data_IF_850385593066
#
_entry.id   IF_850385593066
#
_cell.length_a   1.000
_cell.length_b   1.000
_cell.length_c   1.000
_cell.angle_alpha   90.00
_cell.angle_beta   90.00
_cell.angle_gamma   90.00
#
_symmetry.space_group_name_H-M   'P 1'
#
loop_
_entity.id
_entity.type
_entity.pdbx_description
1 polymer ?
#
# COMPACT_ATOMS: atom_id res chain seq x y z
N UNK A 1 1.95 -8.13 -34.27
CA UNK A 1 1.80 -6.91 -33.83
C UNK A 1 0.55 -7.11 -32.63
N UNK A 2 0.67 -7.24 -32.36
CA UNK A 2 -0.50 -6.60 -30.58
C UNK A 2 -0.40 -5.66 -30.96
N UNK A 3 -1.98 -5.47 -30.76
CA UNK A 3 -3.15 -3.94 -30.50
C UNK A 3 -3.43 -4.04 -29.16
N UNK A 4 -3.15 -3.20 -28.40
CA UNK A 4 -3.64 -2.87 -27.14
C UNK A 4 -4.66 -1.10 -27.14
N UNK A 5 -5.69 -1.49 -26.60
CA UNK A 5 -6.44 -0.20 -26.46
C UNK A 5 -6.28 0.13 -24.28
N UNK A 6 -6.35 1.69 -24.79
CA UNK A 6 -6.20 2.78 -22.99
C UNK A 6 -7.25 2.74 -22.36
N UNK A 7 -8.12 2.62 -21.35
CA UNK A 7 -9.14 3.16 -20.62
C UNK A 7 -8.69 4.11 -19.92
N UNK A 8 -8.55 5.63 -19.95
CA UNK A 8 -8.39 6.72 -19.32
C UNK A 8 -7.22 7.40 -19.65
N UNK A 9 -7.43 8.81 -19.91
CA UNK A 9 -5.99 9.76 -21.19
C UNK A 9 -5.70 10.35 -19.56
N UNK A 10 -5.54 10.11 -18.09
CA UNK A 10 -5.13 10.81 -17.31
C UNK A 10 -3.88 10.72 -17.03
N UNK A 11 -3.40 10.84 -15.48
CA UNK A 11 -2.11 10.80 -15.36
C UNK A 11 -1.42 9.43 -15.87
N UNK A 12 -1.83 8.61 -15.38
CA UNK A 12 -1.57 6.93 -15.85
C UNK A 12 -1.47 6.73 -16.84
N UNK A 13 -2.62 7.27 -17.83
CA UNK A 13 -3.16 6.25 -19.04
C UNK A 13 -1.81 7.43 -20.21
N UNK A 14 -1.84 8.81 -20.08
CA UNK A 14 -0.94 9.55 -20.71
C UNK A 14 0.92 9.13 -20.38
N UNK A 15 0.93 8.59 -19.51
CA UNK A 15 2.56 7.74 -19.09
C UNK A 15 2.26 6.72 -19.61
N UNK A 16 1.49 5.72 -19.95
CA UNK A 16 1.41 4.29 -20.40
C UNK A 16 1.72 4.75 -21.97
N UNK A 17 0.49 5.71 -22.99
CA UNK A 17 1.50 6.19 -24.25
C UNK A 17 2.84 6.69 -23.86
N UNK A 18 3.36 7.73 -23.20
CA UNK A 18 4.83 7.98 -23.27
C UNK A 18 5.46 7.08 -23.19
N UNK A 19 5.77 5.94 -22.07
CA UNK A 19 6.50 4.74 -22.18
C UNK A 19 6.74 4.17 -23.72
N UNK A 20 5.63 3.60 -24.14
CA UNK A 20 5.43 2.76 -25.25
C UNK A 20 5.86 3.12 -26.11
N UNK A 21 5.89 4.78 -26.15
CA UNK A 21 6.15 5.46 -27.52
C UNK A 21 7.63 5.77 -27.50
N UNK A 22 8.43 6.37 -26.25
CA UNK A 22 9.33 6.61 -25.83
C UNK A 22 10.57 5.19 -25.93
N UNK A 23 10.02 4.25 -25.40
CA UNK A 23 10.88 2.91 -25.50
C UNK A 23 9.99 1.87 -26.20
N UNK A 24 9.91 2.30 -27.24
CA UNK A 24 9.13 1.03 -28.03
C UNK A 24 10.49 0.51 -28.56
N UNK A 25 11.39 0.52 -29.05
CA UNK A 25 12.52 -1.16 -29.49
C UNK A 25 12.70 -1.72 -28.43
N UNK A 26 12.58 -1.50 -26.76
CA UNK A 26 12.87 -2.17 -25.68
C UNK A 26 11.70 -2.67 -25.49
N UNK A 27 10.00 -2.23 -25.60
CA UNK A 27 8.91 -2.87 -25.43
C UNK A 27 8.49 -3.99 -26.38
N UNK A 28 8.91 -3.94 -27.31
CA UNK A 28 8.97 -4.73 -28.96
C UNK A 28 9.62 -6.00 -28.34
N UNK A 29 10.88 -5.62 -28.33
CA UNK A 29 11.97 -6.48 -28.15
C UNK A 29 12.02 -7.28 -26.51
N UNK A 30 11.01 -7.18 -25.42
CA UNK A 30 11.11 -8.11 -24.71
C UNK A 30 9.58 -8.40 -25.06
N UNK A 31 8.62 -7.87 -25.41
CA UNK A 31 7.32 -8.92 -25.63
C UNK A 31 7.48 -9.82 -26.76
N UNK A 32 8.25 -9.86 -27.47
CA UNK A 32 8.73 -10.73 -28.92
C UNK A 32 7.87 -9.93 -30.26
N UNK A 33 7.35 -9.34 -30.33
CA UNK A 33 6.38 -8.54 -31.24
C UNK A 33 6.19 -6.97 -30.18
N UNK A 34 5.94 -6.36 -32.15
CA UNK A 34 5.46 -4.75 -31.95
C UNK A 34 4.31 -4.71 -31.28
N UNK A 35 4.65 -3.51 -30.14
CA UNK A 35 2.92 -3.08 -29.46
C UNK A 35 2.52 -2.17 -29.87
N UNK A 36 1.19 -2.00 -30.11
CA UNK A 36 0.83 -0.77 -30.70
C UNK A 36 -0.67 -0.63 -30.32
N UNK A 37 -0.53 1.16 -29.92
CA UNK A 37 -1.75 1.50 -28.96
C UNK A 37 -2.57 2.07 -30.10
N UNK A 38 -3.57 0.73 -30.29
CA UNK A 38 -5.02 1.09 -31.11
C UNK A 38 -6.01 2.39 -30.91
N UNK A 39 -6.19 1.92 -29.59
CA UNK A 39 -7.15 2.87 -29.19
C UNK A 39 -6.91 3.87 -27.56
N UNK A 40 -7.61 4.77 -27.75
CA UNK A 40 -7.56 5.56 -26.41
C UNK A 40 -8.94 6.25 -25.70
N UNK A 41 -9.45 5.50 -24.70
CA UNK A 41 -10.35 5.75 -24.55
C UNK A 41 -10.95 6.87 -23.29
N UNK A 42 -11.13 7.90 -23.61
CA UNK A 42 -11.62 9.19 -22.22
C UNK A 42 -13.21 10.17 -22.81
N UNK A 43 -13.62 10.33 -21.56
CA UNK A 43 -14.59 11.22 -22.09
C UNK A 43 -14.22 13.01 -22.66
N UNK A 44 -12.92 13.40 -22.26
CA UNK A 44 -12.51 14.59 -22.80
C UNK A 44 -11.69 14.61 -24.34
N UNK A 45 -12.13 15.42 -24.80
CA UNK A 45 -10.81 16.02 -26.11
C UNK A 45 -10.00 16.34 -25.29
N UNK A 46 -8.63 16.16 -26.37
CA UNK A 46 -7.45 16.84 -26.15
C UNK A 46 -6.56 16.66 -27.58
N UNK A 47 -7.24 18.33 -27.73
CA UNK A 47 -6.63 19.46 -28.95
C UNK A 47 -5.20 18.96 -28.75
N UNK A 48 -4.49 18.75 -30.13
CA UNK A 48 -3.18 19.13 -30.12
C UNK A 48 -2.29 17.67 -29.99
N UNK A 49 -2.99 16.90 -28.61
CA UNK A 49 -2.49 15.90 -28.28
C UNK A 49 -2.09 14.78 -29.16
N UNK A 50 -1.04 14.10 -29.41
CA UNK A 50 -0.83 13.06 -30.79
C UNK A 50 -1.99 11.78 -30.68
N UNK A 51 -2.45 12.05 -29.18
CA UNK A 51 -3.72 10.76 -29.04
C UNK A 51 -4.91 11.05 -29.73
N UNK A 52 -4.83 12.64 -30.02
CA UNK A 52 -6.43 12.43 -30.75
C UNK A 52 -6.43 11.79 -32.04
N UNK A 53 -5.50 11.20 -32.44
CA UNK A 53 -5.76 10.55 -33.41
C UNK A 53 -6.32 9.00 -33.33
N UNK A 54 -6.25 8.34 -32.08
CA UNK A 54 -6.47 7.22 -31.86
C UNK A 54 -7.62 7.09 -30.26
N UNK A 55 -8.01 8.67 -30.34
CA UNK A 55 -9.03 8.37 -29.12
C UNK A 55 -10.36 8.38 -29.73
N UNK A 56 -10.98 7.49 -28.50
CA UNK A 56 -12.62 7.21 -28.50
C UNK A 56 -13.00 7.39 -27.25
N UNK A 57 -14.39 7.87 -27.34
CA UNK A 57 -15.39 8.31 -26.74
C UNK A 57 -16.57 7.24 -26.30
N UNK A 58 -16.49 5.76 -26.90
CA UNK A 58 -17.42 4.71 -26.62
C UNK A 58 -16.25 3.61 -26.53
N UNK A 59 -16.96 2.89 -25.63
CA UNK A 59 -16.04 1.49 -24.84
C UNK A 59 -16.10 0.40 -26.24
N UNK A 60 -17.72 0.43 -26.49
CA UNK A 60 -18.03 -0.62 -27.58
C UNK A 60 -17.14 -0.85 -28.31
N UNK A 61 -16.51 0.29 -29.32
CA UNK A 61 -15.34 0.35 -30.10
C UNK A 61 -14.35 -0.73 -29.83
N UNK A 62 -14.02 -0.20 -28.49
CA UNK A 62 -12.64 -0.99 -27.98
C UNK A 62 -13.34 -2.76 -28.09
N UNK A 63 -14.54 -2.87 -27.10
CA UNK A 63 -14.75 -4.58 -27.12
C UNK A 63 -15.26 -5.52 -27.91
N UNK A 64 -16.03 -5.03 -29.26
CA UNK A 64 -15.81 -5.82 -29.85
C UNK A 64 -14.73 -5.41 -31.15
N UNK A 65 -13.75 -4.95 -31.37
CA UNK A 65 -12.60 -5.05 -32.41
C UNK A 65 -11.65 -5.95 -31.75
N UNK A 66 -11.51 -7.33 -32.71
CA UNK A 66 -10.95 -8.35 -32.50
C UNK A 66 -9.91 -8.10 -32.72
N UNK A 67 -9.25 -7.50 -33.10
CA UNK A 67 -7.52 -6.67 -33.24
C UNK A 67 -7.17 -6.37 -31.82
N UNK A 68 -8.07 -5.77 -30.96
CA UNK A 68 -7.21 -5.51 -30.05
C UNK A 68 -7.32 -6.84 -28.58
N UNK A 69 -5.80 -7.18 -28.55
CA UNK A 69 -5.77 -8.42 -27.58
C UNK A 69 -5.48 -8.04 -26.12
N UNK A 70 -5.10 -6.80 -25.73
CA UNK A 70 -5.20 -6.57 -24.30
C UNK A 70 -5.71 -4.95 -24.13
N UNK A 71 -6.30 -4.77 -22.90
CA UNK A 71 -7.00 -3.95 -22.53
C UNK A 71 -6.28 -3.31 -20.95
N UNK A 72 -6.02 -1.95 -20.94
CA UNK A 72 -5.24 -1.38 -20.27
C UNK A 72 -6.17 -0.17 -19.28
N UNK A 73 -6.55 -0.95 -18.41
CA UNK A 73 -7.10 0.27 -17.39
C UNK A 73 -6.71 0.90 -16.33
N UNK A 74 -6.97 2.02 -16.22
CA UNK A 74 -5.95 3.51 -15.51
C UNK A 74 -7.20 4.49 -15.18
N UNK A 75 -8.42 4.13 -15.28
CA UNK A 75 -9.24 4.83 -14.59
C UNK A 75 -9.53 5.65 -13.20
N UNK A 76 -9.49 4.04 -12.82
CA UNK A 76 -9.68 5.02 -11.08
C UNK A 76 -11.17 4.35 -10.50
N UNK A 77 -11.51 4.13 -9.33
CA UNK A 77 -12.68 3.81 -8.72
C UNK A 77 -13.16 2.18 -9.09
N UNK A 78 -14.24 1.87 -8.33
CA UNK A 78 -14.84 1.02 -8.99
C UNK A 78 -15.95 0.55 -10.28
N UNK A 79 -16.82 1.29 -10.47
CA UNK A 79 -17.40 1.46 -11.83
C UNK A 79 -17.17 2.68 -12.28
N UNK A 80 -16.97 3.08 -13.63
CA UNK A 80 -16.96 1.82 -14.52
C UNK A 80 -16.37 0.50 -14.86
N UNK A 81 -15.02 1.01 -14.29
CA UNK A 81 -13.96 -0.14 -14.49
C UNK A 81 -14.40 -1.45 -14.35
N UNK A 82 -14.89 -1.59 -13.32
CA UNK A 82 -15.37 -3.13 -13.23
C UNK A 82 -16.19 -3.33 -13.93
N UNK A 83 -17.42 -3.19 -14.80
CA UNK A 83 -17.87 -3.38 -15.54
C UNK A 83 -17.36 -3.56 -16.97
N UNK A 84 -16.10 -2.74 -17.83
CA UNK A 84 -15.52 -2.36 -18.78
C UNK A 84 -14.35 -3.77 -18.56
N UNK A 85 -13.97 -3.75 -17.19
CA UNK A 85 -12.65 -5.18 -17.23
C UNK A 85 -13.60 -6.27 -17.30
N UNK A 86 -14.27 -6.53 -16.84
CA UNK A 86 -15.03 -7.88 -17.17
C UNK A 86 -15.50 -7.90 -18.54
N UNK A 87 -16.38 -7.42 -18.89
CA UNK A 87 -16.95 -7.28 -20.08
C UNK A 87 -15.29 -7.29 -20.93
N UNK A 88 -14.29 -6.94 -21.30
CA UNK A 88 -13.12 -7.16 -21.71
C UNK A 88 -12.59 -8.82 -21.42
N UNK A 89 -12.83 -9.04 -20.21
CA UNK A 89 -12.58 -10.37 -20.24
C UNK A 89 -13.06 -11.56 -20.63
N UNK A 90 -14.57 -11.89 -20.31
CA UNK A 90 -15.20 -12.44 -21.07
C UNK A 90 -15.62 -12.33 -22.72
N UNK A 91 -14.72 -11.17 -23.14
CA UNK A 91 -14.73 -11.48 -24.55
C UNK A 91 -13.03 -12.09 -25.07
N UNK A 92 -12.10 -12.43 -23.98
CA UNK A 92 -11.45 -13.14 -24.38
C UNK A 92 -9.66 -12.46 -24.69
N UNK A 93 -9.90 -10.59 -23.91
CA UNK A 93 -9.16 -9.74 -24.33
C UNK A 93 -8.48 -9.39 -22.80
N UNK A 94 -6.99 -9.98 -22.58
CA UNK A 94 -5.95 -9.82 -21.49
C UNK A 94 -6.81 -8.07 -20.71
N UNK A 95 -6.07 -8.34 -19.45
CA UNK A 95 -6.31 -6.93 -19.28
C UNK A 95 -5.15 -6.72 -18.26
N UNK A 96 -4.65 -5.48 -18.23
CA UNK A 96 -3.60 -4.78 -16.88
C UNK A 96 -3.99 -3.98 -16.65
N UNK A 97 -4.29 -3.25 -15.56
CA UNK A 97 -4.66 -2.50 -14.35
C UNK A 97 -4.00 -1.72 -13.47
N UNK A 98 -3.97 -0.70 -13.31
CA UNK A 98 -3.20 -0.01 -11.74
C UNK A 98 -4.81 0.53 -10.83
N UNK A 99 -5.78 -0.02 -10.98
CA UNK A 99 -6.74 0.05 -9.83
C UNK A 99 -6.61 -0.48 -8.92
N UNK A 100 -6.17 0.17 -7.72
CA UNK A 100 -6.46 -0.86 -6.52
C UNK A 100 -7.86 -1.15 -5.86
N UNK A 101 -8.85 -0.05 -6.33
CA UNK A 101 -10.03 -0.58 -5.82
C UNK A 101 -11.03 -1.12 -6.24
N UNK A 102 -10.44 -1.39 -7.74
CA UNK A 102 -11.03 -2.76 -8.43
C UNK A 102 -10.29 -3.85 -7.95
N UNK A 103 -9.13 -4.05 -7.61
CA UNK A 103 -8.49 -5.24 -7.47
C UNK A 103 -8.46 -5.56 -6.25
N UNK A 104 -8.84 -4.81 -5.27
CA UNK A 104 -9.61 -5.05 -4.06
C UNK A 104 -10.69 -5.30 -3.51
N UNK A 105 -11.63 -4.79 -4.76
CA UNK A 105 -13.26 -5.26 -4.17
C UNK A 105 -13.39 -6.38 -5.19
N UNK A 106 -13.03 -7.02 -6.47
CA UNK A 106 -13.64 -8.05 -7.37
C UNK A 106 -11.95 -8.50 -7.76
N UNK A 107 -10.95 -8.87 -7.61
CA UNK A 107 -9.75 -9.51 -7.94
C UNK A 107 -10.20 -10.61 -8.01
N UNK A 108 -10.58 -11.51 -6.80
CA UNK A 108 -10.87 -13.17 -7.07
C UNK A 108 -11.99 -13.44 -8.20
N UNK A 109 -12.58 -12.28 -8.62
CA UNK A 109 -14.17 -12.60 -9.52
C UNK A 109 -13.18 -12.49 -10.77
N UNK A 110 -12.16 -11.45 -11.01
CA UNK A 110 -11.65 -11.09 -12.49
C UNK A 110 -10.55 -12.36 -12.47
N UNK A 111 -10.30 -12.38 -11.47
CA UNK A 111 -8.83 -13.31 -11.68
C UNK A 111 -9.89 -14.88 -12.29
N UNK A 112 -10.76 -15.52 -11.34
CA UNK A 112 -11.68 -16.54 -11.78
C UNK A 112 -11.64 -16.55 -13.09
N UNK A 113 -12.37 -15.39 -13.76
CA UNK A 113 -13.14 -15.28 -15.55
C UNK A 113 -11.86 -14.95 -16.16
N UNK A 114 -10.24 -14.73 -15.73
CA UNK A 114 -9.28 -14.92 -17.02
C UNK A 114 -9.09 -16.09 -16.92
N UNK A 115 -8.87 -17.13 -16.08
CA UNK A 115 -8.64 -18.34 -16.02
C UNK A 115 -9.19 -19.48 -16.68
N UNK A 116 -10.59 -19.19 -16.43
CA UNK A 116 -11.32 -19.59 -17.22
C UNK A 116 -11.72 -19.18 -18.72
N UNK A 117 -10.94 -18.61 -19.17
CA UNK A 117 -10.78 -18.04 -20.85
C UNK A 117 -9.25 -17.95 -21.33
N UNK A 118 -8.76 -18.82 -20.16
CA UNK A 118 -7.37 -18.98 -20.32
C UNK A 118 -6.54 -17.37 -21.07
N UNK A 119 -6.67 -16.13 -20.48
CA UNK A 119 -6.28 -15.01 -20.50
C UNK A 119 -5.50 -14.78 -19.43
N UNK A 120 -4.98 -13.08 -19.47
CA UNK A 120 -4.35 -12.25 -18.11
C UNK A 120 -5.40 -11.77 -17.25
N UNK A 121 -5.06 -11.65 -16.35
CA UNK A 121 -5.82 -10.19 -15.26
C UNK A 121 -4.50 -10.04 -14.66
N UNK A 122 -4.11 -8.67 -15.10
CA UNK A 122 -2.33 -8.20 -14.27
C UNK A 122 -2.80 -7.14 -13.75
N UNK A 123 -1.92 -7.01 -12.56
CA UNK A 123 -2.65 -5.51 -11.54
C UNK A 123 -1.26 -5.32 -11.02
N UNK A 124 0.15 -5.36 -11.54
CA UNK A 124 1.29 -5.10 -10.88
C UNK A 124 0.98 -3.66 -10.06
N UNK A 125 0.57 -2.59 -10.64
CA UNK A 125 0.79 -1.24 -11.06
C UNK A 125 -0.41 -0.83 -9.58
N UNK A 126 -1.11 -1.86 -9.19
CA UNK A 126 -1.99 -1.78 -7.77
C UNK A 126 -1.33 -1.91 -6.70
N UNK A 127 -0.19 -1.68 -6.65
CA UNK A 127 0.14 -2.06 -5.11
C UNK A 127 1.96 -1.39 -5.58
N UNK A 128 2.25 -0.53 -4.75
CA UNK A 128 3.28 0.20 -4.86
C UNK A 128 3.79 0.82 -5.95
N UNK A 129 2.76 1.18 -6.75
CA UNK A 129 3.42 1.84 -8.05
C UNK A 129 4.34 1.24 -8.68
N UNK A 130 5.37 1.96 -9.01
CA UNK A 130 6.80 1.43 -10.09
C UNK A 130 7.44 0.06 -8.99
N UNK A 131 7.46 -0.06 -7.99
CA UNK A 131 7.96 -0.94 -7.42
C UNK A 131 7.06 -2.39 -7.39
N UNK A 132 8.07 -3.41 -8.21
CA UNK A 132 7.62 -4.73 -8.81
C UNK A 132 7.73 -5.54 -7.34
N UNK A 133 6.20 -5.97 -6.93
CA UNK A 133 5.70 -6.32 -5.37
C UNK A 133 4.80 -7.54 -6.03
N UNK A 134 4.15 -7.41 -6.80
CA UNK A 134 3.28 -8.54 -7.08
C UNK A 134 3.42 -10.06 -7.74
N UNK A 135 4.26 -9.38 -9.01
CA UNK A 135 4.80 -10.57 -9.77
C UNK A 135 5.93 -10.83 -8.91
N UNK A 136 6.40 -10.49 -8.10
CA UNK A 136 7.79 -11.44 -7.39
C UNK A 136 7.19 -12.39 -6.03
N UNK A 137 6.06 -11.91 -5.40
CA UNK A 137 5.21 -12.80 -4.66
C UNK A 137 4.69 -14.19 -5.48
N UNK A 138 3.97 -13.97 -6.69
CA UNK A 138 3.91 -14.84 -7.24
C UNK A 138 4.44 -15.45 -7.85
N UNK A 139 5.79 -15.21 -8.48
CA UNK A 139 6.79 -15.74 -8.99
C UNK A 139 7.88 -16.08 -9.01
N UNK A 140 8.68 -15.82 -7.60
CA UNK A 140 9.94 -15.49 -7.23
C UNK A 140 9.68 -15.70 -6.13
N UNK A 141 9.07 -15.70 -5.16
CA UNK A 141 8.96 -16.10 -3.63
C UNK A 141 7.96 -17.20 -3.54
N UNK A 142 7.83 -17.88 -4.51
CA UNK A 142 6.70 -19.26 -4.44
C UNK A 142 7.58 -20.35 -3.39
N UNK A 143 8.53 -19.98 -3.34
CA UNK A 143 9.27 -21.56 -2.75
C UNK A 143 9.50 -21.28 -1.05
N UNK A 144 9.19 -19.93 -0.58
CA UNK A 144 9.00 -19.47 0.87
C UNK A 144 7.62 -19.24 1.43
N UNK A 145 7.33 -19.67 2.68
CA UNK A 145 6.41 -19.18 3.44
C UNK A 145 6.48 -18.52 4.01
N UNK A 146 5.47 -17.28 3.50
CA UNK A 146 5.49 -15.43 3.76
C UNK A 146 4.68 -15.74 5.01
N UNK A 147 5.79 -14.99 6.04
CA UNK A 147 5.48 -15.17 7.56
C UNK A 147 4.97 -13.39 7.69
N UNK A 148 5.82 -12.18 7.11
CA UNK A 148 5.03 -10.93 7.30
C UNK A 148 5.14 -10.38 6.04
N UNK A 149 4.84 -9.58 5.66
CA UNK A 149 4.90 -8.60 4.66
C UNK A 149 4.36 -7.21 5.43
N UNK A 150 5.45 -6.12 5.16
CA UNK A 150 5.12 -4.72 5.66
C UNK A 150 5.76 -3.85 5.09
N UNK A 151 5.09 -2.66 5.08
CA UNK A 151 5.48 -1.61 4.22
C UNK A 151 4.75 -0.16 4.76
N UNK A 152 5.86 0.94 4.36
CA UNK A 152 5.21 2.01 4.15
C UNK A 152 4.28 1.98 2.16
N UNK A 153 3.61 2.46 2.57
CA UNK A 153 2.63 2.04 1.06
C UNK A 153 1.97 3.12 0.83
N UNK A 154 1.95 4.15 1.49
CA UNK A 154 0.89 5.58 0.98
C UNK A 154 2.43 6.69 1.19
N UNK A 155 2.60 7.26 -0.23
CA UNK A 155 3.87 8.22 -0.61
C UNK A 155 3.06 9.50 0.48
N UNK A 156 1.83 10.08 0.55
CA UNK A 156 1.76 11.59 1.30
C UNK A 156 1.58 11.07 2.46
N UNK A 157 1.34 10.20 2.91
CA UNK A 157 1.69 10.15 4.45
C UNK A 157 3.26 9.76 4.84
N UNK A 158 3.65 9.60 4.46
CA UNK A 158 5.45 9.24 4.35
C UNK A 158 5.96 10.44 4.40
N UNK A 159 5.52 11.21 3.14
CA UNK A 159 6.00 12.81 3.18
C UNK A 159 5.62 13.57 4.33
N UNK A 160 4.53 13.58 4.98
CA UNK A 160 3.72 14.20 5.76
C UNK A 160 5.00 14.07 7.37
N UNK A 161 4.81 12.60 7.28
CA UNK A 161 5.47 12.19 8.60
C UNK A 161 6.98 12.45 8.26
N UNK A 162 8.05 12.16 7.59
CA UNK A 162 8.86 12.92 7.39
C UNK A 162 8.92 14.04 7.59
N UNK A 163 8.35 15.45 6.77
CA UNK A 163 8.35 17.19 7.14
C UNK A 163 8.22 16.82 8.54
N UNK A 164 7.32 16.44 8.99
CA UNK A 164 6.93 16.94 10.39
C UNK A 164 8.28 16.58 11.32
N UNK A 165 8.95 15.10 10.96
CA UNK A 165 9.91 14.98 11.81
C UNK A 165 11.29 15.75 11.66
N UNK A 166 11.56 15.74 10.52
CA UNK A 166 13.31 16.54 10.50
C UNK A 166 12.75 18.22 10.16
N UNK A 167 11.73 18.45 10.24
CA UNK A 167 11.31 20.25 10.48
C UNK A 167 10.76 20.65 10.89
N UNK A 168 10.04 19.83 11.81
CA UNK A 168 9.48 19.75 13.45
C UNK A 168 7.72 20.39 12.79
N UNK A 169 7.23 20.29 11.69
CA UNK A 169 6.10 20.99 11.09
C UNK A 169 4.74 20.48 11.85
N UNK A 170 3.69 21.35 11.83
CA UNK A 170 2.23 20.88 12.54
C UNK A 170 1.80 19.75 11.54
N UNK A 171 0.81 19.36 12.16
CA UNK A 171 0.24 18.16 10.79
C UNK A 171 -0.53 19.17 9.65
N UNK A 172 -1.33 19.98 10.09
CA UNK A 172 -1.75 20.83 8.94
C UNK A 172 -0.89 21.31 7.91
N UNK A 173 0.08 21.61 8.69
CA UNK A 173 0.98 22.45 7.23
C UNK A 173 1.88 21.34 6.54
N UNK A 174 2.07 20.31 7.31
CA UNK A 174 2.75 19.24 6.60
C UNK A 174 1.48 18.55 5.22
N UNK A 175 0.66 18.63 5.82
CA UNK A 175 -0.72 18.46 4.88
C UNK A 175 -0.98 19.48 3.92
N UNK A 176 -0.92 20.85 4.27
CA UNK A 176 -1.44 21.64 3.00
C UNK A 176 0.30 21.88 2.46
N UNK A 177 0.85 21.81 2.66
CA UNK A 177 2.39 21.56 1.99
C UNK A 177 2.36 20.14 0.77
N UNK A 178 1.80 19.50 1.16
CA UNK A 178 1.31 17.67 0.38
C UNK A 178 1.02 18.55 -0.84
N UNK A 179 -0.56 19.29 -0.16
CA UNK A 179 -1.62 19.29 -1.45
C UNK A 179 -0.94 20.46 -2.57
N UNK A 180 -0.24 21.38 -1.86
CA UNK A 180 0.27 22.65 -2.75
C UNK A 180 1.22 22.02 -3.65
N UNK A 181 1.87 20.65 -3.60
CA UNK A 181 2.76 19.82 -3.97
C UNK A 181 2.27 18.82 -4.85
N UNK A 182 0.42 18.74 -5.01
CA UNK A 182 0.50 17.47 -5.81
C UNK A 182 0.45 16.29 -5.22
N UNK A 183 0.65 16.13 -4.34
CA UNK A 183 0.93 14.57 -3.45
C UNK A 183 -0.33 14.15 -2.48
N UNK A 184 -1.01 14.84 -2.00
CA UNK A 184 -2.06 15.06 -1.67
C UNK A 184 -3.84 15.81 -2.25
N UNK A 185 -4.44 15.04 -2.17
CA UNK A 185 -5.49 15.80 -3.06
C UNK A 185 -6.54 16.66 -2.03
N UNK A 186 -7.39 17.44 -2.79
CA UNK A 186 -8.25 18.35 -2.02
C UNK A 186 -9.15 17.74 -0.45
N UNK A 187 -9.61 16.34 -0.87
CA UNK A 187 -10.10 15.06 -0.01
C UNK A 187 -9.18 14.23 0.49
N UNK A 188 -8.17 14.11 1.38
CA UNK A 188 -7.19 13.33 1.39
C UNK A 188 -7.44 12.51 2.77
N UNK A 189 -8.81 11.97 3.24
CA UNK A 189 -9.21 11.17 4.00
C UNK A 189 -8.71 9.75 3.46
N UNK A 190 -9.02 9.38 2.18
CA UNK A 190 -8.77 8.21 1.88
C UNK A 190 -7.40 8.10 2.16
N UNK A 191 -6.07 8.52 1.83
CA UNK A 191 -4.90 8.90 2.71
C UNK A 191 -4.17 8.91 4.01
N UNK A 192 -4.92 9.99 4.41
CA UNK A 192 -4.43 10.52 6.38
C UNK A 192 -5.05 9.54 6.89
N UNK A 193 -6.28 8.72 7.17
CA UNK A 193 -6.89 7.79 7.42
C UNK A 193 -6.08 6.36 7.27
N UNK A 194 -5.99 6.02 6.09
CA UNK A 194 -5.16 4.67 5.99
C UNK A 194 -5.34 3.50 4.82
N UNK A 195 -6.80 4.35 4.70
CA UNK A 195 -7.60 3.21 3.90
C UNK A 195 -6.74 3.24 2.05
N UNK A 196 -5.96 3.62 1.61
CA UNK A 196 -5.27 3.62 0.47
C UNK A 196 -3.94 2.33 1.03
N UNK A 197 -3.49 2.90 2.37
CA UNK A 197 -2.80 1.73 2.44
C UNK A 197 -3.43 0.55 3.03
N UNK A 198 -4.37 0.43 3.43
CA UNK A 198 -5.34 -0.68 3.65
C UNK A 198 -6.12 -1.24 2.26
N UNK A 199 -6.34 -1.28 1.73
CA UNK A 199 -6.34 -1.78 0.37
C UNK A 199 -5.27 -2.36 -0.09
N UNK A 200 -4.11 -1.86 -0.29
CA UNK A 200 -2.78 -2.32 -0.98
C UNK A 200 -2.54 -3.27 0.19
N UNK A 201 -2.39 -3.39 1.46
CA UNK A 201 -2.39 -5.06 2.14
C UNK A 201 -3.03 -5.97 2.33
N UNK A 202 -4.25 -5.49 2.11
CA UNK A 202 -5.49 -6.19 1.49
C UNK A 202 -5.21 -7.51 0.45
N UNK A 203 -4.89 -6.49 -0.92
CA UNK A 203 -4.35 -7.33 -1.84
C UNK A 203 -3.06 -7.89 -1.65
N UNK A 204 -1.74 -7.68 -1.18
CA UNK A 204 -0.72 -8.42 -0.66
C UNK A 204 -0.94 -9.78 0.15
N UNK A 205 -1.78 -9.34 1.65
CA UNK A 205 -2.10 -10.56 1.55
C UNK A 205 -2.98 -11.43 1.22
N UNK A 206 -3.80 -11.34 0.38
CA UNK A 206 -4.27 -12.27 -0.34
C UNK A 206 -3.52 -13.01 -1.30
N UNK A 207 -2.58 -12.36 -1.94
CA UNK A 207 -1.85 -12.95 -2.99
C UNK A 207 -1.12 -13.87 -2.43
N UNK A 208 -0.36 -14.15 -0.88
CA UNK A 208 0.70 -14.47 -0.16
C UNK A 208 -0.43 -15.52 0.63
N UNK A 209 -1.40 -15.48 0.56
CA UNK A 209 -2.42 -16.63 1.47
C UNK A 209 -3.14 -17.41 0.21
N UNK A 210 -3.01 -16.60 -1.26
CA UNK A 210 -3.62 -17.58 -1.66
C UNK A 210 -6.09 -17.26 -1.30
N UNK A 211 -6.42 -16.68 0.00
CA UNK A 211 -7.29 -16.28 0.45
C UNK A 211 -7.95 -14.86 0.31
N UNK A 212 -9.02 -14.59 0.23
CA UNK A 212 -9.76 -13.11 -0.34
C UNK A 212 -9.21 -12.52 0.87
N UNK A 213 -9.00 -11.34 1.50
CA UNK A 213 -8.88 -10.66 2.06
C UNK A 213 -9.25 -9.52 2.44
N UNK A 214 -10.92 -9.02 3.03
CA UNK A 214 -11.84 -7.73 2.81
C UNK A 214 -11.25 -7.31 3.78
N UNK A 215 -10.85 -5.90 2.90
CA UNK A 215 -10.14 -5.01 2.93
C UNK A 215 -10.83 -4.16 4.45
N UNK A 216 -11.94 -4.33 4.41
CA UNK A 216 -13.19 -3.45 5.78
C UNK A 216 -12.93 -4.23 7.17
N UNK A 217 -12.04 -5.03 7.06
CA UNK A 217 -12.04 -6.04 8.27
C UNK A 217 -10.73 -5.53 8.81
N UNK A 218 -9.30 -5.47 7.90
CA UNK A 218 -8.71 -4.91 8.40
C UNK A 218 -8.18 -3.54 9.40
N UNK A 219 -7.59 -3.78 10.64
CA UNK A 219 -7.87 -2.90 11.25
C UNK A 219 -7.05 -1.66 10.42
N UNK A 220 -7.61 0.05 10.77
CA UNK A 220 -6.98 1.04 10.27
C UNK A 220 -7.38 2.14 11.07
N UNK A 221 -5.72 2.27 11.03
CA UNK A 221 -5.44 3.71 12.04
C UNK A 221 -4.74 4.43 11.28
N UNK A 222 -5.03 5.96 11.24
CA UNK A 222 -4.75 6.75 10.56
C UNK A 222 -3.80 7.84 10.81
N UNK A 223 -2.94 8.46 10.30
CA UNK A 223 -1.68 9.66 10.97
C UNK A 223 -2.63 10.81 11.41
N UNK A 224 -4.19 11.41 11.22
CA UNK A 224 -4.33 12.65 11.53
C UNK A 224 -4.80 13.33 13.09
N UNK A 225 -4.27 11.94 13.92
CA UNK A 225 -4.11 12.00 15.42
C UNK A 225 -2.57 11.95 15.98
N UNK A 226 -1.76 12.26 14.86
CA UNK A 226 -0.41 12.24 15.12
C UNK A 226 -0.10 13.85 15.33
N UNK A 227 0.80 14.26 16.05
CA UNK A 227 0.79 15.88 16.67
C UNK A 227 2.28 15.61 16.25
N UNK A 228 2.85 17.28 16.26
CA UNK A 228 4.71 17.78 16.22
C UNK A 228 4.83 17.02 17.58
N UNK A 229 4.34 16.85 18.95
CA UNK A 229 4.40 17.03 20.27
C UNK A 229 4.83 15.23 20.10
N UNK A 230 3.94 14.74 19.69
CA UNK A 230 4.46 12.78 19.34
C UNK A 230 5.51 12.66 18.95
N UNK A 231 5.80 13.75 17.99
CA UNK A 231 6.83 13.19 17.09
C UNK A 231 8.75 14.01 18.12
N UNK A 232 8.10 14.77 18.85
CA UNK A 232 9.45 15.35 19.52
C UNK A 232 9.53 13.80 20.55
N UNK A 233 8.77 13.79 20.94
CA UNK A 233 9.26 12.14 22.28
C UNK A 233 9.77 11.13 21.04
N UNK A 234 9.10 10.96 20.02
CA UNK A 234 9.75 9.66 19.09
C UNK A 234 11.36 10.37 19.39
N UNK A 235 11.30 11.34 18.62
CA UNK A 235 12.96 11.91 18.96
C UNK A 235 13.60 11.50 20.09
N UNK A 236 13.28 11.88 20.73
CA UNK A 236 13.73 11.61 22.55
C UNK A 236 13.74 10.21 22.65
N UNK A 237 13.27 9.50 22.02
CA UNK A 237 13.49 7.52 22.09
C UNK A 237 14.40 7.23 20.82
N UNK A 238 14.79 7.77 20.34
CA UNK A 238 15.43 7.89 18.92
C UNK A 238 14.64 7.06 17.52
N UNK A 239 13.25 7.00 18.31
CA UNK A 239 12.59 6.55 17.20
C UNK A 239 12.15 7.37 16.05
N UNK A 240 11.17 6.76 14.95
CA UNK A 240 10.57 7.73 13.98
C UNK A 240 8.96 7.01 14.17
N UNK A 241 8.27 8.04 13.66
CA UNK A 241 6.69 7.61 13.54
C UNK A 241 6.35 7.34 11.97
N UNK A 242 6.00 6.36 11.54
CA UNK A 242 5.20 5.83 10.27
C UNK A 242 3.96 5.36 10.22
N UNK A 243 3.39 5.74 9.15
CA UNK A 243 2.05 4.72 8.43
C UNK A 243 2.78 3.38 8.29
N UNK A 244 2.41 2.18 9.14
CA UNK A 244 3.02 0.94 8.49
C UNK A 244 1.55 -0.18 8.21
N UNK A 245 1.44 -0.56 6.98
CA UNK A 245 0.73 -1.44 6.59
C UNK A 245 1.66 -2.78 6.68
N UNK A 246 0.54 -3.42 7.92
CA UNK A 246 1.30 -4.96 8.05
C UNK A 246 0.68 -5.97 7.77
N UNK A 247 1.05 -6.88 7.77
CA UNK A 247 0.31 -8.73 7.43
C UNK A 247 1.65 -9.66 7.69
N UNK A 248 1.19 -10.49 9.58
CA UNK A 248 1.92 -11.11 10.02
C UNK A 248 1.33 -12.59 10.44
N UNK A 249 1.98 -13.35 10.36
CA UNK A 249 1.64 -14.89 11.02
C UNK A 249 1.68 -14.87 12.44
N UNK A 250 0.62 -14.93 13.14
CA UNK A 250 1.08 -15.21 14.36
C UNK A 250 0.60 -16.57 15.15
N UNK A 251 0.75 -16.74 16.32
CA UNK A 251 0.99 -18.12 17.40
C UNK A 251 -1.18 -18.29 16.92
N UNK A 252 -1.70 -17.08 17.04
CA UNK A 252 -3.50 -17.03 16.51
C UNK A 252 -3.95 -17.24 15.50
N UNK A 253 -2.95 -17.00 14.56
CA UNK A 253 -3.06 -17.06 13.14
C UNK A 253 -2.64 -15.72 12.57
N UNK A 254 -3.77 -14.88 11.09
CA UNK A 254 -2.94 -13.81 10.25
C UNK A 254 -3.89 -12.62 11.27
N UNK A 255 -2.80 -11.66 11.36
CA UNK A 255 -3.82 -10.27 11.64
C UNK A 255 -2.81 -9.21 10.36
N UNK A 256 -3.99 -8.66 10.24
CA UNK A 256 -3.51 -7.22 9.01
C UNK A 256 -4.21 -5.99 9.55
N UNK A 257 -3.28 -5.04 9.54
CA UNK A 257 -3.38 -3.83 10.28
C UNK A 257 -3.12 -2.93 9.34
N UNK A 258 -3.08 -1.38 9.40
CA UNK A 258 -2.91 0.01 9.29
C UNK A 258 -2.69 0.70 10.37
N UNK A 259 -1.40 1.12 11.14
CA UNK A 259 -1.68 2.26 11.58
C UNK A 259 -0.50 2.87 11.85
N UNK A 260 -0.58 3.99 12.77
CA UNK A 260 1.31 4.83 12.92
C UNK A 260 2.00 3.54 13.89
N UNK A 261 3.43 3.94 14.07
CA UNK A 261 4.12 2.40 14.51
C UNK A 261 5.46 3.69 14.11
N UNK A 262 6.37 3.67 15.84
CA UNK A 262 7.56 4.26 16.00
C UNK A 262 8.53 3.15 16.02
N UNK A 263 9.42 3.06 14.57
CA UNK A 263 10.14 2.34 14.36
C UNK A 263 11.75 2.66 14.80
N UNK A 264 12.60 1.54 15.50
CA UNK A 264 13.23 2.06 15.78
C UNK A 264 14.95 1.77 14.50
N UNK A 265 15.60 2.66 15.14
CA UNK A 265 16.77 2.67 13.68
C UNK A 265 17.12 1.91 12.93
N UNK A 266 16.85 0.76 13.60
CA UNK A 266 17.58 -0.99 12.58
C UNK A 266 16.71 -1.29 12.35
N UNK A 267 15.35 -0.99 12.15
CA UNK A 267 14.38 -1.44 11.16
C UNK A 267 14.35 -1.03 9.74
N UNK A 268 13.74 -1.76 8.98
CA UNK A 268 14.56 -2.09 7.40
C UNK A 268 13.25 -0.50 6.74
N UNK A 269 12.55 0.16 7.60
CA UNK A 269 11.74 0.72 6.95
C UNK A 269 12.07 2.25 7.73
N UNK A 270 12.46 2.45 8.38
CA UNK A 270 13.32 3.49 9.38
C UNK A 270 13.31 4.60 8.45
N UNK A 271 14.45 4.47 7.71
CA UNK A 271 15.13 5.24 6.49
C UNK A 271 14.18 6.08 5.11
N UNK A 272 13.00 4.98 4.81
CA UNK A 272 12.44 5.51 4.20
C UNK A 272 11.47 6.56 4.35
N UNK A 273 11.75 7.90 3.08
CA UNK A 273 11.35 8.99 3.37
C UNK A 273 10.80 9.60 2.48
N UNK A 274 10.29 11.06 2.57
CA UNK A 274 9.42 11.70 1.18
C UNK A 274 8.31 10.91 0.97
N UNK A 275 8.34 11.06 -0.26
CA UNK A 275 7.19 10.01 -1.22
C UNK A 275 7.42 8.55 -1.48
N UNK A 276 8.78 8.11 -1.48
CA UNK A 276 8.93 6.94 -1.41
C UNK A 276 8.38 6.14 -0.73
N UNK A 277 8.24 4.81 -1.02
CA UNK A 277 7.74 3.46 -0.56
C UNK A 277 8.25 2.26 -0.61
N UNK A 278 8.14 1.53 0.16
CA UNK A 278 8.72 0.44 0.77
C UNK A 278 8.15 -0.74 1.07
N UNK A 279 7.78 -1.99 0.79
CA UNK A 279 7.65 -3.31 1.10
C UNK A 279 8.04 -4.02 1.76
N UNK A 280 8.81 -4.71 2.46
CA UNK A 280 9.53 -5.29 3.37
C UNK A 280 8.60 -7.10 3.24
N UNK A 281 9.40 -7.71 2.92
CA UNK A 281 8.73 -9.17 3.26
C UNK A 281 9.86 -10.14 4.25
N UNK A 282 8.82 -10.77 4.80
CA UNK A 282 9.96 -12.15 5.49
C UNK A 282 9.36 -13.47 5.13
N UNK A 283 9.99 -14.41 4.51
CA UNK A 283 9.83 -15.80 4.12
C UNK A 283 10.65 -16.57 5.34
N UNK A 284 10.25 -17.59 5.50
CA UNK A 284 10.97 -18.26 5.93
C UNK A 284 12.28 -18.74 5.78
N UNK A 285 12.82 -19.19 4.76
CA UNK A 285 13.84 -19.92 4.00
C UNK A 285 14.64 -18.44 3.60
N UNK A 286 13.86 -17.45 2.82
CA UNK A 286 14.46 -16.63 2.36
C UNK A 286 15.02 -15.37 3.71
N UNK A 287 14.54 -15.45 4.20
CA UNK A 287 14.62 -14.09 5.40
C UNK A 287 14.05 -12.92 4.52
N UNK A 288 14.53 -11.87 5.45
CA UNK A 288 13.78 -10.62 5.14
C UNK A 288 14.29 -10.50 3.51
N UNK A 289 13.69 -9.93 2.59
CA UNK A 289 14.01 -9.10 1.58
C UNK A 289 12.84 -7.89 1.68
N UNK A 290 13.65 -6.40 1.03
CA UNK A 290 12.72 -5.21 0.62
C UNK A 290 12.97 -4.73 -0.38
N UNK A 291 11.90 -4.36 -1.06
CA UNK A 291 11.74 -3.67 -2.69
C UNK A 291 11.46 -2.27 -1.93
N UNK A 292 11.85 -1.17 -3.11
CA UNK A 292 11.52 0.00 -2.39
C UNK A 292 11.90 1.35 -3.79
N UNK A 293 11.20 2.15 -3.76
CA UNK A 293 11.03 3.04 -5.33
C UNK A 293 10.12 3.81 -4.69
N UNK A 294 9.53 4.62 -6.60
CA UNK A 294 8.25 5.56 -6.62
C UNK A 294 7.27 4.79 -5.93
N UNK A 295 6.22 5.22 -5.02
CA UNK A 295 5.11 4.40 -4.76
C UNK A 295 3.98 4.64 -5.15
N UNK A 296 4.12 6.08 -6.04
CA UNK A 296 3.05 6.51 -7.31
C UNK A 296 3.87 7.32 -8.45
N UNK A 297 2.70 8.20 -9.20
CA UNK A 297 3.93 8.81 -10.17
C UNK A 297 3.67 8.58 -11.62
N UNK A 298 3.58 9.44 -12.70
CA UNK A 298 3.31 9.26 -13.95
C UNK A 298 4.06 7.95 -14.89
N UNK A 299 5.48 8.64 -14.61
CA UNK A 299 5.73 7.43 -15.11
C UNK A 299 6.76 6.01 -14.70
N UNK A 300 6.42 6.23 -12.99
CA UNK A 300 6.81 4.99 -12.41
C UNK A 300 5.76 3.66 -12.37
N UNK A 301 4.54 4.27 -12.33
CA UNK A 301 2.91 3.98 -12.49
C UNK A 301 2.84 3.18 -13.87
N UNK A 302 3.37 4.16 -14.39
CA UNK A 302 2.88 3.73 -16.46
C UNK A 302 4.30 2.43 -16.33
N UNK A 303 5.48 2.67 -15.95
CA UNK A 303 6.51 1.79 -16.19
C UNK A 303 5.86 0.12 -15.83
N UNK A 304 5.06 -0.08 -15.28
CA UNK A 304 4.69 -1.06 -13.91
C UNK A 304 3.53 -1.64 -15.18
N UNK A 305 2.69 -0.99 -15.21
CA UNK A 305 1.31 -1.44 -16.29
C UNK A 305 1.97 -1.24 -17.86
N UNK A 306 3.20 -1.11 -18.38
CA UNK A 306 3.40 -1.56 -19.78
C UNK A 306 4.75 -2.77 -19.14
N UNK A 307 5.15 -2.75 -18.37
CA UNK A 307 5.77 -4.53 -17.78
C UNK A 307 5.02 -5.27 -18.00
N UNK A 308 3.15 -5.25 -16.74
CA UNK A 308 2.14 -6.34 -17.50
C UNK A 308 1.93 -6.29 -18.76
N UNK A 309 1.81 -5.23 -19.34
CA UNK A 309 1.66 -5.52 -21.08
C UNK A 309 1.80 -6.19 -21.57
N UNK A 310 3.56 -6.24 -21.55
CA UNK A 310 4.30 -7.09 -22.10
C UNK A 310 4.77 -8.53 -21.70
N UNK A 311 3.53 -8.74 -20.31
CA UNK A 311 3.54 -9.82 -19.78
C UNK A 311 2.55 -10.65 -20.42
N UNK A 312 1.53 -9.80 -20.40
CA UNK A 312 0.33 -10.32 -21.19
C UNK A 312 0.43 -10.33 -22.78
N UNK A 313 1.12 -9.94 -23.43
CA UNK A 313 1.51 -10.32 -25.24
C UNK A 313 2.56 -11.50 -25.11
N UNK A 314 3.48 -11.39 -24.30
CA UNK A 314 4.66 -12.54 -24.29
C UNK A 314 3.59 -14.08 -23.90
N UNK A 315 3.03 -13.91 -22.73
CA UNK A 315 2.06 -15.19 -22.25
C UNK A 315 0.47 -14.75 -22.96
N UNK A 316 0.18 -15.38 -23.71
CA UNK A 316 -1.21 -15.70 -24.58
C UNK A 316 -2.20 -16.64 -23.60
N UNK A 317 -1.45 -17.38 -22.81
CA UNK A 317 -2.41 -18.24 -21.89
C UNK A 317 -2.07 -17.70 -20.78
N UNK A 318 -3.15 -18.18 -19.93
CA UNK A 318 -3.41 -17.79 -17.97
C UNK A 318 -1.74 -17.98 -17.67
N UNK A 319 -1.83 -16.82 -17.01
CA UNK A 319 -0.13 -17.01 -15.45
C UNK A 319 -1.11 -17.15 -14.47
N UNK A 320 -1.01 -18.46 -13.90
CA UNK A 320 -1.77 -18.28 -12.68
C UNK A 320 -1.31 -17.11 -11.47
N UNK A 321 -2.83 -16.83 -10.97
CA UNK A 321 -2.36 -16.06 -10.04
C UNK A 321 -3.22 -17.13 -8.63
N UNK A 322 -2.61 -17.09 -7.86
CA UNK A 322 -3.36 -18.04 -6.86
C UNK A 322 -4.11 -16.75 -5.43
N UNK A 323 -5.62 -17.17 -5.74
CA UNK A 323 -6.27 -15.80 -4.88
C UNK A 323 -7.63 -16.08 -5.18
N UNK A 324 -8.26 -16.75 -4.30
CA UNK A 324 -9.22 -17.55 -4.72
C UNK A 324 -10.35 -16.59 -3.76
N UNK A 325 -11.97 -16.74 -4.13
CA UNK A 325 -12.83 -16.60 -3.43
C UNK A 325 -13.34 -16.62 -1.90
N UNK A 326 -12.41 -17.53 -1.18
CA UNK A 326 -12.32 -17.90 0.31
C UNK A 326 -12.22 -16.50 1.21
N UNK A 327 -13.02 -16.32 1.91
CA UNK A 327 -12.64 -15.66 2.46
C UNK A 327 -11.56 -15.94 4.10
N UNK A 328 -10.61 -15.09 3.70
CA UNK A 328 -9.24 -15.33 5.12
C UNK A 328 -10.20 -14.42 6.21
N UNK A 329 -10.19 -15.10 7.56
CA UNK A 329 -10.33 -15.01 8.50
C UNK A 329 -9.58 -14.26 9.33
N UNK A 330 -9.37 -12.81 9.42
CA UNK A 330 -7.99 -12.08 10.44
C UNK A 330 -8.48 -12.56 11.64
N UNK A 331 -6.81 -12.58 12.40
CA UNK A 331 -6.85 -12.89 13.79
C UNK A 331 -7.03 -11.16 14.54
N UNK A 332 -7.52 -11.04 15.72
CA UNK A 332 -7.68 -9.45 16.39
C UNK A 332 -6.28 -9.18 16.60
N UNK A 333 -6.06 -7.90 16.38
CA UNK A 333 -4.59 -7.25 16.61
C UNK A 333 -4.65 -7.17 17.97
N UNK A 334 -5.63 -7.02 18.72
CA UNK A 334 -5.63 -7.30 20.07
C UNK A 334 -4.15 -8.51 20.80
N UNK A 335 -4.37 -9.35 19.84
CA UNK A 335 -3.40 -10.42 20.27
C UNK A 335 -2.01 -10.30 20.07
N UNK A 336 -1.59 -9.52 19.42
CA UNK A 336 -0.66 -8.92 18.74
C UNK A 336 0.64 -8.07 20.01
N UNK A 337 1.59 -8.54 20.18
CA UNK A 337 2.76 -8.48 21.44
C UNK A 337 3.33 -7.21 20.79
N UNK A 338 3.48 -6.09 21.65
CA UNK A 338 4.54 -5.11 20.97
C UNK A 338 4.66 -4.25 22.48
N UNK A 339 5.22 -3.29 22.51
CA UNK A 339 5.40 -1.96 23.49
C UNK A 339 4.11 -1.22 22.84
N UNK A 340 3.96 -0.14 24.17
CA UNK A 340 3.26 1.08 23.31
C UNK A 340 3.79 2.02 24.07
N UNK A 341 4.15 3.24 23.35
CA UNK A 341 4.52 4.82 24.01
C UNK A 341 3.26 5.34 24.27
N UNK A 342 3.37 5.95 24.96
CA UNK A 342 1.99 6.85 25.35
C UNK A 342 2.35 8.17 26.00
N UNK A 343 1.46 9.45 26.06
CA UNK A 343 1.56 10.24 26.44
C UNK A 343 0.45 10.81 27.51
N UNK A 344 0.97 11.39 29.00
CA UNK A 344 -0.12 12.06 30.32
C UNK A 344 -0.19 12.85 30.32
N UNK A 345 -1.01 13.87 30.92
CA UNK A 345 -1.01 14.51 31.21
C UNK A 345 -0.91 14.92 33.19
N UNK A 346 -0.13 15.91 33.40
CA UNK A 346 0.80 15.73 34.93
C UNK A 346 1.86 15.43 34.80
N UNK A 347 2.53 15.49 36.38
CA UNK A 347 3.68 14.97 36.51
C UNK A 347 4.19 13.72 36.83
N UNK A 348 5.29 13.11 36.51
CA UNK A 348 5.95 11.56 36.58
C UNK A 348 5.59 11.25 37.74
N UNK A 349 6.06 12.25 39.09
CA UNK A 349 5.82 11.41 40.19
C UNK A 349 4.63 11.43 41.01
N UNK A 350 3.28 12.01 40.42
CA UNK A 350 2.25 11.64 40.74
C UNK A 350 1.47 10.51 40.12
N UNK A 351 1.91 10.27 38.84
CA UNK A 351 1.24 9.47 38.20
C UNK A 351 1.89 8.07 38.25
N UNK A 352 3.10 8.13 38.59
CA UNK A 352 4.22 6.73 37.89
C UNK A 352 3.14 5.68 38.94
N UNK A 353 2.78 5.80 40.07
CA UNK A 353 2.02 4.47 40.92
C UNK A 353 1.07 3.80 39.81
N UNK A 354 0.31 4.53 39.66
CA UNK A 354 -0.99 4.33 39.13
C UNK A 354 -0.69 3.34 37.72
N UNK A 355 0.73 4.55 36.81
CA UNK A 355 0.65 3.64 35.34
C UNK A 355 1.22 2.30 35.77
N UNK A 356 2.10 1.96 36.49
CA UNK A 356 3.02 0.90 37.20
C UNK A 356 1.79 -0.23 37.71
N UNK A 357 0.86 0.23 38.30
CA UNK A 357 -0.36 -0.70 38.61
C UNK A 357 -1.18 -1.10 37.14
N UNK A 358 -0.77 -0.35 36.46
CA UNK A 358 -1.76 -0.52 34.96
C UNK A 358 -1.43 -1.69 34.22
N UNK A 359 0.22 -1.11 33.89
CA UNK A 359 1.14 -1.98 33.08
C UNK A 359 2.29 -2.02 33.36
N UNK A 360 2.63 -2.82 34.28
CA UNK A 360 3.63 -3.39 35.09
C UNK A 360 4.72 -2.13 34.94
N UNK A 361 6.08 -2.13 35.52
CA UNK A 361 7.06 -1.16 35.40
C UNK A 361 6.99 -0.59 33.49
N UNK A 362 7.44 0.78 33.68
CA UNK A 362 7.50 1.05 32.54
C UNK A 362 8.64 1.83 32.16
N UNK A 363 9.03 2.56 30.83
CA UNK A 363 10.24 3.67 31.36
C UNK A 363 9.54 4.92 30.75
N UNK A 364 9.90 6.05 31.29
CA UNK A 364 9.60 7.40 31.72
C UNK A 364 10.41 8.05 30.26
N UNK A 365 9.74 8.89 29.58
CA UNK A 365 10.29 9.80 28.57
C UNK A 365 9.75 11.37 28.84
N UNK A 366 10.45 12.59 29.00
CA UNK A 366 10.09 13.94 29.26
C UNK A 366 10.82 14.43 27.41
N UNK A 367 10.03 15.20 27.14
CA UNK A 367 10.82 16.13 25.71
C UNK A 367 10.79 17.25 26.01
N UNK A 368 11.83 17.74 25.23
CA UNK A 368 12.33 19.30 25.15
C UNK A 368 11.39 20.33 25.21
N UNK A 369 10.95 21.38 25.72
CA UNK A 369 9.92 22.34 25.43
C UNK A 369 8.46 21.58 25.65
N UNK A 370 8.25 20.46 26.70
CA UNK A 370 7.26 20.06 26.53
C UNK A 370 6.69 19.97 28.17
N UNK A 371 5.76 20.72 28.64
CA UNK A 371 5.65 21.13 30.16
C UNK A 371 4.01 20.54 30.32
N UNK A 372 3.99 20.03 32.06
CA UNK A 372 2.75 20.00 32.33
C UNK A 372 2.42 17.86 31.88
N UNK A 373 2.79 17.62 31.09
CA UNK A 373 2.93 16.02 30.67
C UNK A 373 4.49 15.24 30.49
N UNK A 374 3.97 14.42 30.33
CA UNK A 374 5.15 13.48 29.97
C UNK A 374 4.87 12.39 29.51
N UNK A 375 5.75 11.40 28.63
CA UNK A 375 5.48 10.03 27.98
C UNK A 375 6.32 8.99 29.05
N UNK A 376 5.57 7.50 28.75
CA UNK A 376 6.04 6.73 29.22
C UNK A 376 5.88 5.06 27.89
N UNK A 377 6.99 4.41 28.02
CA UNK A 377 7.12 2.96 27.39
C UNK A 377 6.46 1.68 27.75
N UNK A 378 5.61 1.07 27.89
CA UNK A 378 5.54 -0.16 28.53
C UNK A 378 6.47 -1.14 27.99
N UNK A 379 6.35 -2.27 28.87
CA UNK A 379 7.41 -3.44 27.79
C UNK A 379 6.29 -3.85 26.69
N UNK A 380 6.41 -5.28 26.45
CA UNK A 380 5.76 -5.80 25.30
C UNK A 380 4.93 -6.74 26.16
N UNK A 381 4.11 -6.14 25.67
CA UNK A 381 2.40 -6.47 26.30
C UNK A 381 1.37 -6.75 24.72
N UNK A 382 0.35 -7.78 25.02
CA UNK A 382 -0.83 -7.34 24.15
C UNK A 382 -1.75 -6.11 24.18
N UNK A 383 -2.02 -6.15 23.10
CA UNK A 383 -2.59 -4.81 22.47
C UNK A 383 -4.17 -4.85 23.23
N UNK A 384 -4.30 -6.39 23.49
CA UNK A 384 -5.64 -6.81 24.67
C UNK A 384 -5.34 -6.17 26.11
N UNK A 385 -4.39 -6.26 26.88
CA UNK A 385 -3.75 -6.07 28.27
C UNK A 385 -3.52 -5.01 28.02
N UNK A 386 -3.14 -3.75 26.99
CA UNK A 386 -2.94 -2.13 26.90
C UNK A 386 -4.13 -1.94 27.13
N UNK A 387 -4.82 -2.06 26.09
CA UNK A 387 -6.17 -1.14 26.09
C UNK A 387 -7.34 -1.55 27.37
N UNK A 388 -6.99 -2.37 28.15
CA UNK A 388 -7.76 -2.86 29.17
C UNK A 388 -6.96 -1.44 30.21
N UNK A 389 -5.52 -1.44 29.99
CA UNK A 389 -5.15 -0.60 31.42
C UNK A 389 -5.43 0.78 30.51
N UNK A 390 -5.03 0.89 29.61
CA UNK A 390 -5.52 2.70 28.74
C UNK A 390 -6.72 3.27 29.04
N UNK A 391 -7.82 2.18 29.45
CA UNK A 391 -9.04 2.80 29.41
C UNK A 391 -9.01 3.37 30.63
N UNK A 392 -8.40 2.65 31.53
CA UNK A 392 -8.16 3.20 33.09
C UNK A 392 -7.72 3.94 33.83
N UNK A 393 -6.44 4.51 32.30
CA UNK A 393 -5.83 5.52 32.81
C UNK A 393 -6.39 6.74 32.56
N UNK A 394 -6.12 7.67 33.96
CA UNK A 394 -6.52 8.79 33.55
C UNK A 394 -5.71 10.24 33.40
N UNK A 395 -6.14 10.78 32.50
CA UNK A 395 -5.22 11.69 31.76
C UNK A 395 -4.25 11.73 30.68
N UNK A 396 -4.77 10.36 29.88
CA UNK A 396 -4.04 9.90 28.78
C UNK A 396 -4.83 10.97 27.49
N UNK A 397 -3.20 11.38 27.17
CA UNK A 397 -3.63 11.95 25.78
C UNK A 397 -3.68 11.37 24.39
N UNK A 398 -2.70 10.11 24.45
CA UNK A 398 -2.27 9.79 23.21
C UNK A 398 -1.59 8.51 23.82
N UNK A 399 -1.86 7.60 22.61
CA UNK A 399 -0.88 6.06 22.54
C UNK A 399 -0.38 6.05 20.84
N UNK A 400 0.77 5.35 20.87
CA UNK A 400 1.63 5.00 19.52
C UNK A 400 1.89 3.81 20.06
N UNK A 401 2.02 2.80 18.66
CA UNK A 401 2.36 1.50 18.89
C UNK A 401 3.85 1.14 18.58
N UNK A 402 4.39 0.62 19.05
CA UNK A 402 6.56 0.50 19.63
C UNK A 402 6.81 -0.66 18.80
N UNK A 403 7.74 -0.71 17.86
CA UNK A 403 7.99 -2.00 16.83
C UNK A 403 8.96 -3.02 17.73
N UNK A 404 8.76 -3.67 17.96
CA UNK A 404 9.46 -4.46 18.54
C UNK A 404 10.45 -5.94 17.81
N UNK A 405 9.32 -6.29 16.69
CA UNK A 405 9.51 -7.13 15.91
C UNK A 405 10.99 -7.87 15.97
N UNK A 406 12.26 -6.40 15.79
CA UNK A 406 13.64 -7.56 15.36
C UNK A 406 14.49 -7.60 16.96
N UNK A 407 13.48 -7.73 17.80
CA UNK A 407 14.04 -7.63 19.50
C UNK A 407 14.06 -8.79 20.08
N UNK A 408 13.44 -10.37 18.96
CA UNK A 408 13.69 -11.97 18.92
C UNK A 408 14.48 -12.68 18.25
N UNK A 409 15.47 -11.62 17.04
CA UNK A 409 16.34 -12.03 16.01
C UNK A 409 18.13 -12.15 16.81
N UNK A 410 18.06 -11.39 18.25
CA UNK A 410 19.32 -11.09 18.63
C UNK A 410 19.42 -12.88 19.60
N UNK A 411 18.64 -13.97 19.66
CA UNK A 411 18.70 -14.32 20.05
C UNK A 411 19.36 -15.88 19.45
N UNK A 412 19.72 -16.35 18.26
CA UNK A 412 20.28 -17.09 17.64
C UNK A 412 21.45 -16.90 17.34
#
# INVERSE_FOLDING_TARGET
MAKIAVLGYGTVGSGVYEVVKTNQAIVNANAGEEIDIKYVLDLRDFPGDPVEKILVHDYDVILNDPEVSVVVEVMGGVEPAYTFVKNALLKGKSVCTSNKALVAAKGPELIKIAREKDINFFFEASVGGGIPIIRVLNMCLTADDVEEISGILNGTTNYMMTRMADEGWEFDEALKTAQDLGYAEKNPEADIDGWDACRKIAILTSLYTGKNTDYEKVYTEGISKISATDIKYAKELKLRIKLIAESQKTDEGLVAMVAPIMLKKSHPLYNVDDVLNAVYVRGNVLGPAMFFGSGAGKLPTASAVVSDVIAAVKNRHNVEVVWDDEELKLSSVGSVRRSFFVRVAGSEDKKLEEINKLFGEVSTVTAPGVTGEFGFVTKVMSEDDFNKGYEKLNGAITRIRVDNVLADQDKN
#
